data_IF_669401191346
#
_entry.id   IF_669401191346
#
_cell.length_a   1.000
_cell.length_b   1.000
_cell.length_c   1.000
_cell.angle_alpha   90.00
_cell.angle_beta   90.00
_cell.angle_gamma   90.00
#
_symmetry.space_group_name_H-M   'P 1'
#
loop_
_entity.id
_entity.type
_entity.pdbx_description
1 polymer ?
#
# COMPACT_ATOMS: atom_id res chain seq x y z
N UNK A 1 -10.30 -16.86 29.87
CA UNK A 1 -9.60 -17.59 30.84
C UNK A 1 -9.19 -16.75 31.42
N UNK A 2 -8.04 -17.16 33.22
CA UNK A 2 -7.57 -16.26 34.10
C UNK A 2 -6.60 -15.67 33.20
N UNK A 3 -6.87 -14.49 32.40
CA UNK A 3 -5.60 -13.47 31.77
C UNK A 3 -4.69 -12.57 32.71
N UNK A 4 -5.28 -12.91 34.29
CA UNK A 4 -4.35 -12.12 35.14
C UNK A 4 -3.38 -13.32 35.78
N UNK A 5 -3.43 -14.20 35.35
CA UNK A 5 -2.27 -15.38 35.83
C UNK A 5 -1.17 -15.36 34.53
N UNK A 6 -0.98 -14.70 33.40
CA UNK A 6 -0.71 -14.75 31.76
C UNK A 6 0.51 -13.52 32.61
N UNK A 7 1.99 -13.54 31.80
CA UNK A 7 3.17 -12.87 32.15
C UNK A 7 2.31 -11.41 31.28
N UNK A 8 2.55 -10.48 31.59
CA UNK A 8 2.03 -8.95 30.90
C UNK A 8 2.13 -8.62 29.35
N UNK A 9 3.37 -9.59 28.96
CA UNK A 9 3.59 -9.58 27.46
C UNK A 9 2.21 -10.30 26.51
N UNK A 10 1.97 -11.23 27.52
CA UNK A 10 0.96 -12.44 26.64
C UNK A 10 -0.96 -12.16 27.17
N UNK A 11 -0.97 -11.14 27.68
CA UNK A 11 -2.26 -10.35 27.70
C UNK A 11 -3.12 -10.28 26.92
N UNK A 12 -3.36 -11.00 25.79
CA UNK A 12 -4.55 -10.68 24.64
C UNK A 12 -6.21 -10.69 24.71
N UNK A 13 -6.44 -9.85 23.95
CA UNK A 13 -7.71 -10.13 24.02
C UNK A 13 -8.38 -11.82 23.85
N UNK A 14 -9.38 -11.76 24.81
CA UNK A 14 -9.68 -13.22 24.36
C UNK A 14 -10.28 -13.68 23.04
N UNK A 15 -9.75 -14.62 22.41
CA UNK A 15 -10.13 -15.06 21.03
C UNK A 15 -11.96 -15.06 20.55
N UNK A 16 -12.25 -15.79 21.76
CA UNK A 16 -13.94 -15.55 21.62
C UNK A 16 -14.41 -13.88 21.28
N UNK A 17 -13.80 -13.26 22.02
CA UNK A 17 -14.37 -11.97 21.82
C UNK A 17 -14.02 -11.09 20.42
N UNK A 18 -12.78 -11.53 20.34
CA UNK A 18 -12.12 -11.21 18.89
C UNK A 18 -12.97 -11.90 17.65
N UNK A 19 -13.17 -13.18 17.84
CA UNK A 19 -14.19 -14.00 17.10
C UNK A 19 -15.70 -13.27 16.31
N UNK A 20 -16.18 -12.72 17.99
CA UNK A 20 -17.60 -12.14 18.33
C UNK A 20 -17.66 -10.87 17.89
N UNK A 21 -16.29 -9.78 17.85
CA UNK A 21 -16.74 -9.02 16.94
C UNK A 21 -16.15 -8.95 15.72
N UNK A 22 -15.61 -9.44 15.16
CA UNK A 22 -15.31 -10.51 13.39
C UNK A 22 -16.71 -10.32 12.72
N UNK A 23 -17.18 -11.32 13.69
CA UNK A 23 -18.91 -11.41 13.07
C UNK A 23 -19.87 -10.38 12.86
N UNK A 24 -19.78 -10.01 14.06
CA UNK A 24 -20.41 -8.70 14.08
C UNK A 24 -20.06 -7.46 12.92
N UNK A 25 -18.56 -7.13 12.69
CA UNK A 25 -18.30 -6.94 11.83
C UNK A 25 -18.69 -6.78 10.46
N UNK A 26 -18.98 -8.46 9.95
CA UNK A 26 -20.04 -9.27 8.72
C UNK A 26 -21.37 -8.35 8.35
N UNK A 27 -21.66 -7.74 9.34
CA UNK A 27 -23.30 -7.47 9.22
C UNK A 27 -23.46 -5.75 8.81
N UNK A 28 -22.16 -4.65 9.31
CA UNK A 28 -22.13 -3.83 8.16
C UNK A 28 -21.72 -3.47 6.85
N UNK A 29 -20.52 -5.05 7.07
CA UNK A 29 -19.89 -5.26 5.41
C UNK A 29 -20.96 -5.72 4.60
N UNK A 30 -21.90 -6.81 5.15
CA UNK A 30 -22.87 -7.26 4.42
C UNK A 30 -24.21 -6.09 3.60
N UNK A 31 -24.36 -5.21 4.62
CA UNK A 31 -25.42 -3.84 4.47
C UNK A 31 -24.47 -3.31 3.82
N UNK A 32 -23.50 -2.99 3.39
CA UNK A 32 -22.52 -2.30 2.48
C UNK A 32 -22.28 -2.62 1.08
N UNK A 33 -22.03 -4.30 1.06
CA UNK A 33 -22.21 -5.20 -0.27
C UNK A 33 -23.86 -4.39 -0.79
N UNK A 34 -24.57 -4.91 -0.01
CA UNK A 34 -25.69 -5.09 -0.51
C UNK A 34 -26.50 -4.08 -1.13
N UNK A 35 -26.03 -2.32 -0.44
CA UNK A 35 -26.42 -1.22 -0.87
C UNK A 35 -25.57 -0.90 -1.97
N UNK A 36 -24.15 -1.64 -2.04
CA UNK A 36 -23.22 -0.81 -3.19
C UNK A 36 -24.58 -1.58 -4.43
N UNK A 37 -24.50 -3.03 -3.89
CA UNK A 37 -25.22 -3.67 -5.26
C UNK A 37 -26.43 -3.08 -5.83
N UNK A 38 -27.25 -2.63 -4.92
CA UNK A 38 -28.74 -1.92 -5.38
C UNK A 38 -28.49 -0.62 -6.08
N UNK A 39 -27.35 0.28 -5.40
CA UNK A 39 -27.02 1.25 -6.17
C UNK A 39 -26.43 1.39 -7.51
N UNK A 40 -25.49 0.55 -7.52
CA UNK A 40 -25.13 -0.32 -9.10
C UNK A 40 -25.94 -0.84 -10.27
N UNK A 41 -27.40 -1.10 -9.69
CA UNK A 41 -28.20 -1.59 -10.98
C UNK A 41 -28.62 -3.02 -10.59
N UNK A 42 -27.30 -3.93 -9.65
CA UNK A 42 -27.53 -5.07 -9.69
C UNK A 42 -28.80 -5.44 -8.49
N UNK A 43 -29.61 -4.57 -8.14
CA UNK A 43 -30.50 -4.99 -7.31
C UNK A 43 -31.65 -6.39 -7.23
N UNK A 44 -32.10 -7.02 -8.63
CA UNK A 44 -32.20 -8.21 -8.50
C UNK A 44 -31.52 -9.34 -7.78
N UNK A 45 -29.96 -9.36 -7.87
CA UNK A 45 -29.08 -10.25 -7.68
C UNK A 45 -28.44 -9.83 -6.18
N UNK A 46 -29.00 -9.07 -5.34
CA UNK A 46 -28.49 -8.62 -3.91
C UNK A 46 -28.54 -9.51 -2.86
N UNK A 47 -29.07 -10.45 -2.89
CA UNK A 47 -28.91 -11.57 -1.90
C UNK A 47 -27.72 -12.18 -2.34
N UNK A 48 -27.68 -12.82 -3.45
CA UNK A 48 -26.55 -13.69 -3.87
C UNK A 48 -25.03 -12.27 -3.53
N UNK A 49 -25.49 -11.31 -4.10
CA UNK A 49 -23.67 -10.24 -4.13
C UNK A 49 -23.77 -10.64 -2.46
N UNK A 50 -24.91 -10.30 -1.09
CA UNK A 50 -24.10 -10.03 -0.06
C UNK A 50 -23.86 -11.15 0.32
N UNK A 51 -24.63 -12.35 0.07
CA UNK A 51 -24.02 -14.38 0.59
C UNK A 51 -22.60 -14.37 0.18
N UNK A 52 -22.50 -14.24 -0.94
CA UNK A 52 -21.14 -14.57 -1.98
C UNK A 52 -20.32 -13.59 -1.21
N UNK A 53 -20.31 -12.13 -1.55
CA UNK A 53 -19.43 -11.53 -0.89
C UNK A 53 -18.85 -11.81 0.37
N UNK A 54 -19.98 -11.68 1.44
CA UNK A 54 -19.60 -11.91 2.88
C UNK A 54 -18.99 -13.24 2.74
N UNK A 55 -19.18 -14.48 2.38
CA UNK A 55 -18.57 -15.53 2.62
C UNK A 55 -16.65 -15.04 1.92
N UNK A 56 -16.99 -14.71 0.05
CA UNK A 56 -15.90 -14.13 -0.44
C UNK A 56 -14.93 -13.64 0.79
N UNK A 57 -15.11 -12.26 1.46
CA UNK A 57 -14.43 -11.75 2.28
C UNK A 57 -14.04 -12.21 3.51
N UNK A 58 -14.68 -13.25 4.24
CA UNK A 58 -14.38 -14.09 5.48
C UNK A 58 -13.17 -15.10 4.59
N UNK A 59 -13.63 -15.90 4.04
CA UNK A 59 -12.40 -17.04 3.33
C UNK A 59 -11.66 -16.01 3.06
N UNK A 60 -11.09 -15.55 2.26
CA UNK A 60 -10.19 -14.48 1.55
C UNK A 60 -9.49 -13.61 2.24
N UNK A 61 -9.90 -12.79 3.19
CA UNK A 61 -9.76 -11.92 4.07
C UNK A 61 -8.68 -13.45 5.75
N UNK A 62 -9.51 -14.23 5.70
CA UNK A 62 -8.69 -15.30 6.63
C UNK A 62 -7.60 -15.41 5.88
N UNK A 63 -7.33 -16.29 4.65
CA UNK A 63 -6.49 -16.76 4.00
C UNK A 63 -5.05 -15.50 3.76
N UNK A 64 -5.78 -14.37 3.19
CA UNK A 64 -4.55 -13.16 2.97
C UNK A 64 -4.08 -12.57 4.02
N UNK A 65 -4.55 -12.44 5.27
CA UNK A 65 -4.43 -11.93 6.55
C UNK A 65 -3.41 -12.94 7.45
N UNK A 66 -3.14 -14.34 7.22
CA UNK A 66 -2.56 -15.11 7.79
C UNK A 66 -1.04 -15.07 6.71
N UNK A 67 -1.01 -14.97 5.28
CA UNK A 67 0.55 -14.63 5.02
C UNK A 67 0.85 -13.44 4.75
N UNK A 68 0.08 -12.37 4.43
CA UNK A 68 0.31 -11.21 4.73
C UNK A 68 1.00 -10.80 6.39
N UNK A 69 0.17 -11.19 7.05
CA UNK A 69 0.43 -11.15 8.50
C UNK A 69 1.66 -11.73 9.17
N UNK A 70 2.29 -13.22 8.16
CA UNK A 70 3.35 -13.92 8.80
C UNK A 70 4.26 -13.70 8.21
N UNK A 71 4.23 -12.86 6.81
CA UNK A 71 5.55 -12.39 6.00
C UNK A 71 5.65 -11.51 6.30
N UNK A 72 5.04 -10.38 7.24
CA UNK A 72 5.43 -9.26 7.86
C UNK A 72 6.24 -8.95 9.00
N UNK A 73 5.55 -10.14 9.43
CA UNK A 73 6.47 -10.69 11.10
C UNK A 73 7.83 -10.93 10.84
N UNK A 74 8.08 -11.87 9.87
CA UNK A 74 9.41 -12.38 9.59
C UNK A 74 10.41 -11.01 8.44
N UNK A 75 9.64 -10.41 7.70
CA UNK A 75 10.47 -9.45 6.46
C UNK A 75 10.12 -8.02 6.47
N UNK A 76 9.06 -7.87 7.72
CA UNK A 76 8.55 -6.30 7.71
C UNK A 76 7.14 -6.36 6.61
N UNK A 77 6.45 -4.84 7.26
CA UNK A 77 5.25 -4.55 6.46
C UNK A 77 6.33 -4.42 4.80
N UNK A 78 7.03 -3.38 4.81
CA UNK A 78 7.11 -3.03 3.38
C UNK A 78 7.64 -3.92 2.33
N UNK A 79 8.22 -5.48 2.77
CA UNK A 79 8.23 -6.25 1.80
C UNK A 79 7.19 -7.48 1.65
N UNK A 80 6.41 -7.42 2.12
CA UNK A 80 4.95 -8.31 2.66
C UNK A 80 4.50 -7.86 1.00
N UNK A 81 4.07 -9.45 0.62
CA UNK A 81 3.67 -9.57 -0.83
C UNK A 81 1.81 -9.22 -0.86
N UNK A 82 1.43 -8.46 0.17
CA UNK A 82 0.13 -7.53 0.15
C UNK A 82 -0.48 -7.86 -1.41
N UNK A 83 0.46 -6.86 -1.70
CA UNK A 83 0.33 -6.31 -3.63
C UNK A 83 -0.02 -7.13 -4.42
N UNK A 84 1.09 -8.30 -4.56
CA UNK A 84 0.93 -9.53 -5.33
C UNK A 84 -0.53 -10.26 -5.37
N UNK A 85 -0.70 -10.95 -3.83
CA UNK A 85 -1.50 -11.68 -3.03
C UNK A 85 -3.17 -11.12 -3.62
N UNK A 86 -2.74 -9.37 -3.67
CA UNK A 86 -4.44 -8.61 -4.00
C UNK A 86 -4.42 -8.86 -5.37
N UNK A 87 -3.78 -9.11 -6.03
CA UNK A 87 -4.18 -9.30 -7.75
C UNK A 87 -4.73 -11.06 -7.51
N UNK A 88 -4.38 -11.51 -6.78
CA UNK A 88 -5.64 -12.78 -7.08
C UNK A 88 -6.86 -12.62 -6.10
N UNK A 89 -6.60 -11.82 -5.16
CA UNK A 89 -8.48 -11.83 -4.40
C UNK A 89 -9.19 -11.03 -5.91
N UNK A 90 -8.65 -9.68 -6.27
CA UNK A 90 -9.60 -9.08 -7.25
C UNK A 90 -10.06 -9.76 -8.62
N UNK A 91 -8.78 -10.75 -8.88
CA UNK A 91 -9.21 -11.75 -9.79
C UNK A 91 -10.10 -12.84 -9.43
N UNK A 92 -10.19 -13.60 -8.54
CA UNK A 92 -11.00 -14.29 -7.95
C UNK A 92 -12.60 -13.50 -7.77
N UNK A 93 -12.27 -12.61 -6.83
CA UNK A 93 -13.69 -11.66 -6.81
C UNK A 93 -14.43 -11.56 -7.90
N UNK A 94 -13.78 -11.59 -9.41
CA UNK A 94 -14.21 -11.27 -10.73
C UNK A 94 -14.44 -12.32 -11.35
N UNK A 95 -13.91 -13.18 -11.34
CA UNK A 95 -14.19 -14.52 -11.54
C UNK A 95 -15.69 -15.09 -11.07
N UNK A 96 -16.05 -14.89 -9.77
CA UNK A 96 -16.57 -15.70 -9.33
C UNK A 96 -17.83 -14.78 -9.37
N UNK A 97 -17.92 -13.42 -10.21
CA UNK A 97 -18.76 -12.26 -10.49
C UNK A 97 -19.55 -12.68 -11.82
N UNK A 98 -18.25 -13.14 -12.97
CA UNK A 98 -18.58 -13.43 -14.03
C UNK A 98 -19.29 -15.02 -13.95
N UNK A 99 -18.82 -15.80 -13.58
CA UNK A 99 -20.04 -16.93 -13.20
C UNK A 99 -21.04 -17.03 -12.20
N UNK A 100 -21.12 -16.35 -11.86
CA UNK A 100 -21.93 -16.29 -10.67
C UNK A 100 -23.33 -15.13 -10.57
N UNK A 101 -22.98 -14.23 -11.88
CA UNK A 101 -24.02 -13.03 -11.71
C UNK A 101 -24.16 -12.49 -13.32
N UNK A 102 -22.95 -12.39 -13.70
CA UNK A 102 -22.90 -12.00 -15.20
C UNK A 102 -23.58 -12.66 -16.09
N UNK A 103 -24.02 -13.80 -16.14
CA UNK A 103 -25.18 -14.58 -17.32
C UNK A 103 -26.38 -13.95 -16.90
N UNK A 104 -26.77 -13.92 -16.09
CA UNK A 104 -27.75 -13.38 -15.26
C UNK A 104 -28.45 -11.86 -14.89
N UNK A 105 -27.41 -11.14 -15.95
CA UNK A 105 -27.56 -9.45 -15.91
C UNK A 105 -26.98 -9.18 -17.26
N UNK A 106 -27.76 -7.73 -17.55
CA UNK A 106 -27.48 -7.18 -19.09
C UNK A 106 -26.34 -7.09 -19.24
N UNK A 107 -26.09 -7.06 -20.36
CA UNK A 107 -24.57 -6.49 -21.23
C UNK A 107 -24.13 -5.18 -20.59
N UNK A 108 -24.53 -4.23 -20.09
CA UNK A 108 -24.49 -2.85 -19.62
C UNK A 108 -24.05 -3.53 -18.31
N UNK A 109 -23.79 -4.23 -16.75
CA UNK A 109 -23.81 -4.42 -16.09
C UNK A 109 -22.42 -4.36 -16.07
N UNK A 110 -21.55 -4.73 -16.67
CA UNK A 110 -20.30 -4.97 -16.82
C UNK A 110 -19.45 -3.71 -15.99
N UNK A 111 -19.73 -2.79 -15.68
CA UNK A 111 -19.33 -1.93 -15.23
C UNK A 111 -19.82 -2.07 -13.62
N UNK A 112 -20.93 -1.77 -13.30
CA UNK A 112 -21.53 -2.39 -11.77
C UNK A 112 -21.14 -3.81 -11.79
N UNK A 113 -20.28 -4.46 -12.00
CA UNK A 113 -19.82 -5.99 -12.07
C UNK A 113 -18.60 -5.50 -11.58
N UNK A 114 -17.29 -4.57 -12.06
CA UNK A 114 -16.21 -4.06 -12.10
C UNK A 114 -16.37 -3.63 -10.79
N UNK A 115 -16.71 -2.74 -10.82
CA UNK A 115 -17.28 -1.50 -9.08
C UNK A 115 -17.26 -2.53 -7.89
N UNK A 116 -18.38 -3.20 -8.45
CA UNK A 116 -18.64 -4.68 -7.13
C UNK A 116 -17.54 -5.31 -7.07
N UNK A 117 -16.38 -5.49 -7.55
CA UNK A 117 -15.28 -6.89 -7.43
C UNK A 117 -14.30 -5.66 -7.08
N UNK A 118 -14.13 -4.66 -7.40
CA UNK A 118 -13.05 -3.65 -6.65
C UNK A 118 -13.44 -3.26 -5.40
N UNK A 119 -14.96 -3.25 -4.88
CA UNK A 119 -15.06 -2.80 -3.68
C UNK A 119 -15.01 -3.72 -2.86
N UNK A 120 -15.56 -5.06 -3.29
CA UNK A 120 -15.42 -6.14 -2.44
C UNK A 120 -13.99 -6.60 -2.04
N UNK A 121 -13.01 -6.61 -2.65
CA UNK A 121 -11.72 -6.31 -2.97
C UNK A 121 -10.58 -5.26 -1.91
N UNK A 122 -11.23 -3.87 -2.20
CA UNK A 122 -10.81 -3.06 -0.95
C UNK A 122 -10.91 -3.48 0.65
N UNK A 123 -11.90 -4.15 0.92
CA UNK A 123 -12.51 -4.62 2.37
C UNK A 123 -11.37 -5.45 2.37
N UNK A 124 -11.05 -7.14 1.55
CA UNK A 124 -10.22 -7.41 1.99
C UNK A 124 -8.91 -7.00 1.87
N UNK A 125 -8.24 -6.06 1.28
CA UNK A 125 -7.04 -5.43 0.91
C UNK A 125 -6.72 -4.40 2.66
N UNK A 126 -7.85 -4.27 3.13
CA UNK A 126 -8.38 -3.17 4.56
C UNK A 126 -7.80 -4.10 5.51
N UNK A 127 -8.20 -5.22 5.63
CA UNK A 127 -8.21 -6.71 6.80
C UNK A 127 -6.95 -6.76 6.09
N UNK A 128 -6.17 -7.46 5.23
CA UNK A 128 -4.45 -7.67 5.24
C UNK A 128 -3.76 -6.47 5.69
N UNK A 129 -3.83 -5.07 5.24
CA UNK A 129 -2.78 -4.28 5.47
C UNK A 129 -2.90 -4.59 6.68
N UNK A 130 -4.74 -4.18 7.82
CA UNK A 130 -4.54 -4.11 8.96
C UNK A 130 -3.35 -5.44 9.97
N UNK A 131 -4.18 -6.69 9.45
CA UNK A 131 -3.12 -7.92 10.04
C UNK A 131 -1.82 -7.51 9.83
N UNK A 132 -1.36 -7.12 8.47
CA UNK A 132 -0.08 -7.11 8.74
C UNK A 132 1.13 -5.90 9.72
N UNK A 133 0.26 -5.03 9.79
CA UNK A 133 0.29 -3.42 10.76
C UNK A 133 0.78 -4.24 12.09
N UNK A 134 -0.57 -4.86 12.47
CA UNK A 134 -0.44 -5.36 13.53
C UNK A 134 0.20 -5.95 14.13
N UNK A 135 0.87 -7.06 13.58
CA UNK A 135 1.33 -8.43 13.88
C UNK A 135 3.34 -7.78 14.01
N UNK A 136 3.70 -6.23 13.70
CA UNK A 136 4.53 -5.73 13.56
C UNK A 136 4.39 -4.68 14.54
N UNK A 137 3.38 -4.01 15.10
CA UNK A 137 3.49 -3.51 16.36
C UNK A 137 2.84 -4.48 17.38
N UNK A 138 2.25 -5.37 17.35
CA UNK A 138 2.58 -6.79 18.67
C UNK A 138 4.15 -6.77 18.97
N UNK A 139 4.78 -7.34 17.51
CA UNK A 139 6.22 -7.50 18.00
C UNK A 139 6.68 -6.48 18.83
N UNK A 140 7.54 -4.78 18.46
CA UNK A 140 7.68 -4.06 18.85
C UNK A 140 7.40 -3.48 20.12
N UNK A 141 5.84 -3.99 20.52
CA UNK A 141 5.12 -4.25 21.79
C UNK A 141 5.39 -5.19 22.88
N UNK A 142 6.00 -6.02 22.45
CA UNK A 142 6.61 -7.62 23.20
C UNK A 142 7.85 -6.98 23.72
N UNK A 143 8.36 -6.38 22.30
CA UNK A 143 10.16 -5.76 22.62
C UNK A 143 10.42 -4.84 23.66
N UNK A 144 8.99 -4.11 24.17
CA UNK A 144 9.10 -3.02 25.30
C UNK A 144 8.30 -3.30 26.49
N UNK A 145 7.86 -4.50 26.57
CA UNK A 145 7.08 -5.11 27.51
C UNK A 145 5.81 -4.32 27.94
N UNK A 146 4.97 -4.04 26.42
CA UNK A 146 3.85 -3.90 26.36
C UNK A 146 2.95 -4.89 26.54
N UNK A 147 1.62 -4.54 27.34
CA UNK A 147 0.36 -5.01 26.74
C UNK A 147 -0.53 -5.58 25.82
N UNK A 148 -0.12 -6.71 24.85
CA UNK A 148 -0.72 -6.72 24.14
C UNK A 148 -1.91 -6.46 23.55
N UNK A 149 -3.36 -6.59 24.45
CA UNK A 149 -5.03 -6.37 24.55
C UNK A 149 -5.03 -4.67 24.61
N UNK A 150 -4.08 -3.87 24.94
CA UNK A 150 -4.31 -2.72 24.92
C UNK A 150 -3.54 -1.79 23.90
N UNK A 151 -2.99 -2.34 23.10
CA UNK A 151 -1.85 -1.98 22.07
C UNK A 151 -3.51 -2.68 20.95
N UNK A 152 -3.77 -3.36 20.73
CA UNK A 152 -4.62 -4.27 19.60
C UNK A 152 -6.14 -3.00 19.74
N UNK A 153 -6.26 -2.63 21.30
CA UNK A 153 -7.80 -1.69 21.64
C UNK A 153 -6.93 0.03 20.66
N UNK A 154 -5.96 -0.06 21.10
CA UNK A 154 -5.03 1.14 20.82
C UNK A 154 -5.46 1.49 18.65
N UNK A 155 -5.14 0.03 18.67
CA UNK A 155 -4.96 0.14 16.88
C UNK A 155 -6.27 -0.02 16.67
N UNK A 156 -7.54 -0.58 16.69
CA UNK A 156 -9.08 -0.05 16.72
C UNK A 156 -9.40 1.28 16.51
N UNK A 157 -8.81 2.03 17.74
CA UNK A 157 -8.64 3.62 17.79
C UNK A 157 -8.15 4.39 16.35
N UNK A 158 -6.81 3.55 15.83
CA UNK A 158 -6.18 4.38 14.76
C UNK A 158 -6.75 4.20 13.63
N UNK A 159 -7.69 2.83 13.49
CA UNK A 159 -8.26 2.72 12.15
C UNK A 159 -9.26 4.04 12.17
N UNK A 160 -9.90 3.42 13.19
CA UNK A 160 -11.52 4.67 13.06
C UNK A 160 -10.89 5.91 12.73
N UNK A 161 -9.66 6.67 13.49
CA UNK A 161 -9.19 8.01 13.09
C UNK A 161 -8.67 7.97 11.71
N UNK A 162 -8.14 6.88 11.36
CA UNK A 162 -7.45 7.09 9.54
C UNK A 162 -8.83 7.09 8.78
N UNK A 163 -10.34 6.13 8.81
CA UNK A 163 -10.95 6.09 8.21
C UNK A 163 -12.23 7.77 8.28
N UNK A 164 -11.71 8.39 9.00
CA UNK A 164 -12.05 9.65 9.22
C UNK A 164 -11.14 10.73 8.01
N UNK A 165 -9.76 10.12 8.72
CA UNK A 165 -8.79 11.15 7.44
C UNK A 165 -8.53 10.81 6.46
N UNK A 166 -8.28 9.65 6.19
CA UNK A 166 -8.16 9.15 4.43
C UNK A 166 -9.07 9.78 3.92
N UNK A 167 -10.53 8.91 3.49
CA UNK A 167 -11.11 9.36 2.81
C UNK A 167 -11.12 11.30 2.28
N UNK A 168 -11.31 11.95 3.16
CA UNK A 168 -11.30 14.01 3.15
C UNK A 168 -9.85 14.04 2.48
N UNK A 169 -8.61 13.28 2.67
CA UNK A 169 -7.61 13.81 2.13
C UNK A 169 -7.30 13.52 1.17
N UNK A 170 -8.16 12.14 0.71
CA UNK A 170 -7.63 11.66 -0.74
C UNK A 170 -8.53 12.16 -1.85
N UNK A 171 -9.88 13.20 -1.42
CA UNK A 171 -10.80 13.69 -2.13
C UNK A 171 -10.07 14.76 -1.97
N UNK A 172 -9.68 15.26 -1.64
CA UNK A 172 -9.01 16.57 -1.03
C UNK A 172 -7.69 16.52 -2.71
N UNK A 173 -6.95 15.49 -2.94
CA UNK A 173 -5.89 15.24 -3.20
C UNK A 173 -6.64 14.97 -5.13
N UNK A 174 -7.43 14.47 -5.13
CA UNK A 174 -8.28 14.27 -6.29
C UNK A 174 -8.94 15.17 -6.74
N UNK A 175 -9.33 16.03 -6.53
CA UNK A 175 -9.75 17.36 -6.62
C UNK A 175 -9.05 18.61 -6.68
N UNK A 176 -7.83 18.66 -6.51
CA UNK A 176 -6.55 19.27 -6.98
C UNK A 176 -5.98 18.57 -7.71
N UNK A 177 -5.46 17.73 -7.92
CA UNK A 177 -4.73 17.29 -9.15
C UNK A 177 -5.42 15.72 -10.12
N UNK A 178 -6.09 15.09 -9.62
CA UNK A 178 -6.77 14.11 -10.31
C UNK A 178 -5.97 12.38 -10.06
N UNK A 179 -6.52 11.41 -10.34
CA UNK A 179 -5.03 10.06 -10.16
C UNK A 179 -4.99 9.79 -11.77
N UNK A 180 -4.29 9.55 -12.50
CA UNK A 180 -4.23 8.80 -14.12
C UNK A 180 -4.91 7.38 -13.61
N UNK A 181 -5.91 7.59 -14.61
CA UNK A 181 -7.12 6.05 -15.20
C UNK A 181 -8.46 6.90 -14.54
N UNK A 182 -8.40 7.90 -13.45
CA UNK A 182 -9.52 8.09 -13.24
C UNK A 182 -10.93 9.06 -13.90
N UNK A 183 -11.97 8.68 -14.06
CA UNK A 183 -12.93 10.11 -14.79
C UNK A 183 -12.26 11.38 -15.10
N UNK A 184 -12.14 12.27 -15.63
CA UNK A 184 -11.44 13.98 -15.76
C UNK A 184 -10.21 13.81 -15.47
N UNK A 185 -9.46 13.21 -14.61
CA UNK A 185 -7.97 13.14 -14.72
C UNK A 185 -7.37 13.82 -15.92
N UNK A 186 -7.72 13.34 -17.03
CA UNK A 186 -7.23 14.25 -18.40
C UNK A 186 -7.59 15.54 -18.54
N UNK A 187 -8.29 16.34 -17.94
CA UNK A 187 -8.29 17.14 -17.55
C UNK A 187 -7.93 17.98 -17.01
N UNK A 188 -6.70 17.53 -15.99
CA UNK A 188 -5.71 18.11 -15.24
C UNK A 188 -4.42 17.90 -15.99
N UNK A 189 -3.91 19.07 -15.50
CA UNK A 189 -2.25 19.29 -16.05
C UNK A 189 -1.02 18.71 -15.65
N UNK A 190 -1.30 18.27 -14.65
CA UNK A 190 -0.30 17.18 -13.88
C UNK A 190 -1.21 16.18 -12.76
N UNK A 191 -2.04 15.30 -13.40
CA UNK A 191 -2.54 13.79 -12.70
C UNK A 191 -1.50 12.72 -11.98
N UNK A 192 -2.21 12.60 -10.75
CA UNK A 192 -1.06 11.96 -9.96
C UNK A 192 -1.06 10.65 -10.66
N UNK A 193 -0.13 10.04 -10.72
CA UNK A 193 0.41 8.27 -10.89
C UNK A 193 -0.11 7.31 -10.01
N UNK A 194 -1.16 6.53 -10.25
CA UNK A 194 -2.26 5.43 -9.49
C UNK A 194 -1.83 4.16 -10.19
N UNK A 195 -0.65 3.31 -10.39
CA UNK A 195 0.17 2.59 -10.78
C UNK A 195 -0.66 1.04 -10.43
N UNK A 196 -1.28 1.15 -9.36
CA UNK A 196 -1.37 0.44 -9.01
C UNK A 196 -2.42 -0.02 -8.63
N UNK A 197 -3.19 1.26 -8.10
CA UNK A 197 -4.89 1.12 -8.86
C UNK A 197 -5.29 0.66 -10.30
N UNK A 198 -4.35 1.22 -11.42
CA UNK A 198 -4.49 1.23 -12.21
C UNK A 198 -4.75 -0.19 -12.79
N UNK A 199 -3.54 -1.11 -12.10
CA UNK A 199 -3.40 -2.49 -12.45
C UNK A 199 -4.31 -3.02 -12.10
N UNK A 200 -4.87 -2.72 -10.71
CA UNK A 200 -5.95 -3.68 -10.16
C UNK A 200 -7.50 -3.58 -11.08
N UNK A 201 -7.70 -2.34 -11.28
CA UNK A 201 -8.93 -2.03 -11.87
C UNK A 201 -8.39 -3.01 -13.98
N UNK A 202 -7.52 -2.41 -14.71
CA UNK A 202 -7.33 -3.29 -15.48
C UNK A 202 -7.54 -4.88 -15.48
N UNK A 203 -7.07 -5.46 -14.34
CA UNK A 203 -7.22 -6.94 -14.07
C UNK A 203 -8.82 -6.98 -14.15
N UNK A 204 -9.34 -6.37 -13.16
CA UNK A 204 -10.67 -6.81 -13.13
C UNK A 204 -11.63 -6.42 -14.32
N UNK A 205 -11.40 -5.07 -15.03
CA UNK A 205 -11.98 -5.44 -16.48
C UNK A 205 -11.75 -6.35 -17.28
N UNK A 206 -10.34 -6.52 -17.50
CA UNK A 206 -10.53 -7.80 -18.21
C UNK A 206 -11.02 -9.36 -18.29
N UNK A 207 -11.18 -9.37 -16.67
CA UNK A 207 -11.44 -10.51 -16.23
C UNK A 207 -13.11 -10.73 -16.56
N UNK A 208 -14.06 -9.38 -16.43
CA UNK A 208 -15.30 -9.19 -16.63
C UNK A 208 -15.37 -8.99 -18.06
N UNK A 209 -14.82 -8.02 -19.10
CA UNK A 209 -14.94 -8.26 -19.86
C UNK A 209 -14.41 -9.55 -20.65
N UNK A 210 -13.89 -10.29 -20.07
CA UNK A 210 -13.51 -11.82 -20.64
C UNK A 210 -12.45 -11.44 -22.34
N UNK A 211 -11.94 -9.83 -21.99
CA UNK A 211 -10.53 -9.37 -22.64
C UNK A 211 -9.03 -9.80 -22.61
N UNK A 212 -9.00 -11.00 -21.14
CA UNK A 212 -8.21 -11.08 -20.42
C UNK A 212 -6.92 -11.99 -21.92
N UNK A 213 -5.61 -11.40 -21.87
CA UNK A 213 -4.48 -12.34 -22.67
C UNK A 213 -4.20 -13.22 -21.64
N UNK A 214 -4.53 -14.51 -21.63
CA UNK A 214 -3.90 -15.32 -20.56
C UNK A 214 -2.55 -16.25 -21.20
N UNK A 215 -2.50 -15.34 -22.54
CA UNK A 215 -0.89 -15.74 -22.66
C UNK A 215 0.26 -14.71 -22.02
N UNK A 216 -0.07 -13.39 -21.84
CA UNK A 216 0.86 -12.36 -20.75
C UNK A 216 1.06 -13.16 -19.41
N UNK A 217 -0.38 -13.58 -18.37
CA UNK A 217 -0.42 -13.94 -17.44
C UNK A 217 0.82 -15.52 -17.44
N UNK A 218 0.67 -16.35 -18.04
CA UNK A 218 0.81 -17.70 -18.45
C UNK A 218 2.86 -17.25 -18.31
N UNK A 219 3.04 -16.28 -19.69
CA UNK A 219 4.49 -15.69 -20.08
C UNK A 219 5.03 -15.24 -18.83
N UNK A 220 4.36 -14.17 -18.22
CA UNK A 220 4.75 -13.50 -16.37
C UNK A 220 4.86 -14.59 -15.49
N UNK A 221 3.97 -15.99 -15.51
CA UNK A 221 4.39 -17.21 -14.79
C UNK A 221 5.66 -17.60 -14.97
N UNK A 222 6.15 -18.32 -16.14
CA UNK A 222 6.96 -18.51 -16.72
C UNK A 222 8.39 -17.93 -15.95
N UNK A 223 8.18 -16.45 -16.65
CA UNK A 223 9.36 -15.49 -15.68
C UNK A 223 9.26 -15.84 -14.22
N UNK A 224 8.35 -15.61 -13.74
CA UNK A 224 8.71 -15.77 -12.57
C UNK A 224 8.98 -17.14 -12.09
N UNK A 225 9.08 -18.30 -12.56
CA UNK A 225 9.83 -19.62 -12.10
C UNK A 225 10.87 -19.23 -12.72
N UNK A 226 11.54 -18.96 -13.61
CA UNK A 226 12.95 -18.92 -14.25
C UNK A 226 13.69 -18.26 -13.65
N UNK A 227 12.98 -16.92 -12.55
CA UNK A 227 13.74 -16.33 -11.87
C UNK A 227 14.21 -17.02 -10.40
N UNK A 228 13.20 -17.51 -9.66
CA UNK A 228 13.14 -17.98 -8.95
C UNK A 228 14.29 -19.34 -9.08
N UNK A 229 14.06 -20.36 -10.24
CA UNK A 229 15.15 -20.83 -10.88
C UNK A 229 16.39 -20.71 -10.71
N UNK A 230 16.68 -19.40 -11.09
CA UNK A 230 18.11 -18.98 -11.70
C UNK A 230 18.42 -18.12 -10.41
N UNK A 231 18.02 -17.59 -9.02
CA UNK A 231 18.35 -17.47 -7.90
C UNK A 231 18.79 -18.59 -7.12
N UNK A 232 17.86 -19.46 -7.07
CA UNK A 232 18.35 -20.91 -6.34
C UNK A 232 19.92 -21.46 -7.54
N UNK A 233 20.00 -21.53 -8.17
CA UNK A 233 21.34 -21.76 -8.94
C UNK A 233 22.13 -21.19 -8.38
N UNK A 234 22.14 -19.84 -8.51
CA UNK A 234 23.13 -18.50 -8.29
C UNK A 234 23.47 -19.06 -6.54
N UNK A 235 22.52 -19.29 -5.91
CA UNK A 235 22.73 -18.83 -4.85
C UNK A 235 23.44 -20.29 -4.31
N UNK A 236 23.46 -21.22 -5.14
CA UNK A 236 24.18 -22.82 -5.08
C UNK A 236 26.05 -22.60 -5.53
N UNK A 237 26.05 -21.71 -6.80
CA UNK A 237 26.75 -21.63 -7.58
C UNK A 237 27.95 -20.84 -7.15
N UNK A 238 27.53 -19.87 -6.81
CA UNK A 238 28.12 -18.50 -6.80
C UNK A 238 28.45 -18.43 -5.06
N UNK A 239 29.01 -17.61 -4.63
CA UNK A 239 29.41 -16.93 -3.14
C UNK A 239 28.87 -15.44 -2.72
N UNK A 240 28.31 -14.54 -3.96
CA UNK A 240 28.00 -13.51 -3.97
C UNK A 240 27.16 -12.77 -4.61
N UNK A 241 26.32 -13.78 -5.80
CA UNK A 241 25.63 -13.15 -6.79
C UNK A 241 23.99 -14.06 -6.40
N UNK A 242 23.19 -12.89 -6.36
CA UNK A 242 21.91 -13.46 -5.53
C UNK A 242 20.79 -12.46 -7.14
N UNK A 243 19.57 -13.13 -7.13
CA UNK A 243 18.89 -12.18 -7.76
C UNK A 243 17.49 -12.73 -7.25
N UNK A 244 17.19 -11.65 -6.13
CA UNK A 244 16.13 -11.89 -5.17
C UNK A 244 14.47 -11.74 -6.14
N UNK A 245 13.68 -13.04 -6.18
CA UNK A 245 12.82 -12.71 -7.35
C UNK A 245 11.75 -11.98 -6.89
N UNK A 246 12.01 -11.38 -5.69
CA UNK A 246 10.55 -9.97 -5.69
C UNK A 246 11.07 -8.76 -5.66
N UNK A 247 12.49 -8.73 -5.67
CA UNK A 247 12.78 -7.45 -6.66
C UNK A 247 12.93 -7.20 -7.66
N UNK A 248 13.31 -8.41 -8.60
CA UNK A 248 12.56 -8.19 -10.05
C UNK A 248 11.16 -8.25 -10.72
N UNK A 249 10.39 -8.97 -9.44
CA UNK A 249 9.10 -8.47 -9.15
C UNK A 249 8.49 -6.93 -9.73
N UNK A 250 9.39 -6.72 -8.27
CA UNK A 250 9.12 -4.98 -7.99
C UNK A 250 9.87 -4.23 -9.15
N UNK A 251 10.39 -4.09 -9.49
CA UNK A 251 11.03 -3.98 -11.14
C UNK A 251 10.42 -3.65 -12.03
N UNK A 252 9.91 -4.78 -12.85
CA UNK A 252 8.96 -5.13 -14.01
C UNK A 252 7.13 -4.67 -13.35
N UNK A 253 6.85 -4.33 -12.02
CA UNK A 253 5.88 -4.03 -11.56
C UNK A 253 5.63 -2.55 -11.70
N UNK A 254 6.93 -1.81 -11.25
CA UNK A 254 7.25 -0.04 -11.41
C UNK A 254 7.26 0.27 -12.22
N UNK A 255 6.22 1.54 -12.52
CA UNK A 255 6.95 2.50 -13.61
C UNK A 255 8.51 2.91 -13.49
N UNK A 256 9.33 2.97 -14.84
CA UNK A 256 10.80 3.34 -15.04
C UNK A 256 10.59 4.28 -14.33
N UNK A 257 9.99 5.72 -14.39
CA UNK A 257 10.41 6.81 -13.62
C UNK A 257 10.22 6.46 -11.86
N UNK A 258 9.45 5.70 -11.72
CA UNK A 258 9.61 5.74 -10.08
C UNK A 258 11.07 4.55 -9.72
N UNK A 259 10.95 3.47 -10.19
CA UNK A 259 12.22 2.73 -10.16
C UNK A 259 13.47 3.79 -10.21
N UNK A 260 13.42 4.19 -11.20
CA UNK A 260 14.46 5.01 -11.00
C UNK A 260 14.81 6.02 -9.58
N UNK A 261 13.73 6.85 -9.33
CA UNK A 261 14.00 7.36 -8.26
C UNK A 261 14.37 6.62 -7.43
N UNK A 262 13.46 4.93 -6.83
CA UNK A 262 14.01 4.19 -5.72
C UNK A 262 16.01 3.97 -6.18
N UNK A 263 16.06 3.71 -7.27
CA UNK A 263 17.48 3.27 -7.52
C UNK A 263 18.10 4.45 -7.28
N UNK A 264 18.09 5.88 -7.40
CA UNK A 264 19.04 7.00 -6.96
C UNK A 264 18.93 6.79 -5.16
N UNK A 265 17.76 7.00 -4.73
CA UNK A 265 17.96 6.43 -3.04
C UNK A 265 18.75 5.71 -2.67
N UNK A 266 18.30 4.14 -3.28
CA UNK A 266 19.09 3.44 -2.68
C UNK A 266 20.96 3.90 -3.04
N UNK A 267 21.58 3.98 -4.29
CA UNK A 267 22.97 4.27 -4.31
C UNK A 267 23.24 5.70 -3.04
N UNK A 268 22.26 6.65 -3.21
CA UNK A 268 22.44 7.47 -2.10
C UNK A 268 22.36 6.78 -0.55
N UNK A 269 20.95 6.22 -0.23
CA UNK A 269 21.51 5.33 0.96
C UNK A 269 22.61 4.16 1.19
N UNK A 270 23.27 3.64 0.14
CA UNK A 270 24.21 2.90 0.12
C UNK A 270 25.86 3.91 0.36
N UNK A 271 25.81 4.91 0.10
CA UNK A 271 26.96 5.95 0.39
C UNK A 271 27.19 6.06 1.11
N UNK A 272 25.41 6.64 1.66
CA UNK A 272 25.69 7.00 3.58
C UNK A 272 26.02 6.40 4.26
N UNK A 273 25.52 4.62 4.29
CA UNK A 273 25.56 4.06 4.83
C UNK A 273 27.53 3.27 5.02
N UNK A 274 27.92 3.25 3.98
CA UNK A 274 29.19 3.42 3.68
C UNK A 274 30.14 4.31 4.61
N UNK A 275 29.54 5.44 4.56
CA UNK A 275 30.73 6.96 5.43
C UNK A 275 29.98 6.37 6.87
N UNK A 276 28.53 6.10 7.04
CA UNK A 276 28.06 5.87 8.68
C UNK A 276 29.16 4.62 9.82
N UNK A 277 29.57 3.82 8.60
CA UNK A 277 30.30 2.59 8.82
C UNK A 277 31.85 3.43 9.51
N UNK A 278 31.99 4.35 9.44
CA UNK A 278 33.31 5.07 10.00
C UNK A 278 33.28 5.60 10.64
N UNK A 279 31.56 5.85 11.43
CA UNK A 279 31.72 6.99 12.69
C UNK A 279 31.41 6.13 13.81
N UNK A 280 31.64 6.46 14.98
CA UNK A 280 32.40 6.03 16.79
C UNK A 280 30.78 5.08 16.87
N UNK A 281 29.64 5.57 16.48
CA UNK A 281 28.54 4.13 16.30
C UNK A 281 27.86 4.28 15.07
N UNK A 282 27.94 3.43 14.52
CA UNK A 282 27.79 2.62 13.14
C UNK A 282 26.32 2.36 12.61
N UNK A 283 25.63 1.76 13.87
CA UNK A 283 24.23 1.16 14.04
C UNK A 283 23.38 2.56 14.01
N UNK A 284 23.71 3.31 15.04
CA UNK A 284 22.90 4.21 15.57
C UNK A 284 22.78 5.64 14.03
N UNK A 285 23.84 5.62 13.62
CA UNK A 285 24.30 6.45 12.18
C UNK A 285 23.38 6.02 11.20
N UNK A 286 23.33 4.64 11.01
CA UNK A 286 22.29 4.24 9.99
C UNK A 286 21.03 4.49 9.93
N UNK A 287 20.61 4.35 11.30
CA UNK A 287 19.48 4.87 11.86
C UNK A 287 18.33 5.78 11.52
N UNK A 288 19.69 7.17 12.40
CA UNK A 288 19.26 8.42 11.59
C UNK A 288 19.52 8.59 10.62
N UNK A 289 19.78 8.13 9.35
CA UNK A 289 19.74 8.23 7.32
C UNK A 289 18.39 7.49 7.22
N UNK A 290 17.97 6.48 8.07
CA UNK A 290 16.60 6.29 7.85
C UNK A 290 15.79 7.00 7.95
N UNK A 291 15.84 7.55 9.54
CA UNK A 291 14.65 8.55 9.97
C UNK A 291 14.53 9.73 9.43
N UNK A 292 15.84 10.10 8.75
CA UNK A 292 15.66 11.25 7.65
C UNK A 292 15.01 11.69 6.24
N UNK A 293 15.37 9.95 5.76
CA UNK A 293 14.41 9.67 5.01
C UNK A 293 13.04 9.22 4.86
N UNK A 294 12.68 8.41 5.91
CA UNK A 294 10.87 8.94 6.32
C UNK A 294 10.80 9.96 6.82
N UNK A 295 11.49 10.80 6.90
CA UNK A 295 11.11 12.41 7.75
C UNK A 295 11.15 13.42 5.86
N UNK A 296 11.29 13.06 5.23
CA UNK A 296 11.43 13.61 3.92
C UNK A 296 9.87 13.29 3.15
N UNK A 297 10.02 11.93 3.32
CA UNK A 297 8.71 11.26 2.49
C UNK A 297 7.54 11.63 2.85
N UNK A 298 7.06 11.85 4.49
CA UNK A 298 6.29 12.58 5.18
C UNK A 298 5.75 13.77 5.19
N UNK A 299 7.60 14.62 5.16
CA UNK A 299 7.20 16.19 5.02
C UNK A 299 6.82 16.14 3.42
N UNK A 300 7.13 15.44 2.89
CA UNK A 300 6.59 16.10 1.68
C UNK A 300 4.94 15.50 1.24
N UNK A 301 4.59 14.49 2.06
CA UNK A 301 2.75 14.09 1.88
C UNK A 301 2.62 15.37 2.45
N UNK A 302 2.96 15.99 3.92
CA UNK A 302 2.30 16.40 4.31
C UNK A 302 1.56 17.88 3.73
N UNK A 303 2.94 18.49 2.98
CA UNK A 303 2.88 19.47 2.52
C UNK A 303 2.50 19.89 1.29
N UNK A 304 2.44 18.36 0.71
CA UNK A 304 1.50 18.02 -0.49
C UNK A 304 -0.48 18.26 -0.03
N UNK A 305 -0.57 17.60 0.89
CA UNK A 305 -2.09 17.76 1.39
C UNK A 305 -2.40 19.65 2.08
N UNK A 306 -1.45 20.05 2.32
CA UNK A 306 -1.64 21.53 2.73
C UNK A 306 -1.57 22.65 1.27
N UNK A 307 -0.68 22.03 -0.14
CA UNK A 307 -0.98 22.79 -0.74
C UNK A 307 -1.79 22.82 -1.89
N UNK A 308 -2.74 21.21 -2.14
CA UNK A 308 -3.33 20.66 -1.93
C UNK A 308 -4.92 21.37 -1.94
N UNK A 309 -4.63 21.94 -0.30
CA UNK A 309 -5.91 22.22 0.21
C UNK A 309 -6.03 24.13 -0.48
N UNK A 310 -4.92 24.54 -0.66
CA UNK A 310 -4.71 26.05 -0.83
C UNK A 310 -5.15 25.73 -2.37
N UNK A 311 -4.61 25.40 -3.26
CA UNK A 311 -5.57 24.99 -4.65
C UNK A 311 -6.87 24.66 -4.76
N UNK A 312 -7.29 23.94 -4.16
CA UNK A 312 -8.67 23.60 -3.94
C UNK A 312 -9.72 24.84 -3.62
N UNK A 313 -9.19 25.24 -2.39
CA UNK A 313 -9.85 26.33 -1.93
C UNK A 313 -9.79 27.66 -2.06
N UNK A 314 -8.77 28.30 -3.18
CA UNK A 314 -8.23 29.10 -3.73
C UNK A 314 -9.52 29.14 -4.86
N UNK A 315 -9.70 28.01 -5.69
CA UNK A 315 -9.98 28.12 -7.24
C UNK A 315 -8.95 28.21 -8.28
N UNK A 316 -8.04 28.42 -8.10
CA UNK A 316 -6.77 28.75 -8.90
C UNK A 316 -6.26 27.26 -8.89
N UNK A 317 -5.60 27.13 -9.96
CA UNK A 317 -5.08 25.98 -10.56
C UNK A 317 -2.90 26.48 -9.63
N UNK A 318 -2.72 27.67 -9.57
CA UNK A 318 -1.24 27.83 -9.09
C UNK A 318 -1.48 28.96 -8.14
N UNK A 319 -2.12 29.00 -6.99
CA UNK A 319 -2.32 30.43 -6.13
C UNK A 319 -1.14 30.49 -5.64
N UNK A 320 -0.04 29.69 -4.94
CA UNK A 320 1.23 30.02 -5.05
C UNK A 320 2.41 30.83 -6.08
N UNK A 321 2.19 30.70 -7.16
CA UNK A 321 2.69 31.03 -8.40
C UNK A 321 3.20 32.51 -8.07
N UNK A 322 4.57 32.67 -7.90
CA UNK A 322 5.19 34.00 -7.88
C UNK A 322 5.68 34.48 -9.39
N UNK A 323 5.96 33.39 -10.40
CA UNK A 323 6.38 33.55 -11.48
C UNK A 323 5.78 32.81 -12.52
N UNK A 324 5.63 33.73 -13.85
CA UNK A 324 5.08 33.20 -15.09
C UNK A 324 5.02 31.90 -15.38
N UNK A 325 4.58 31.84 -16.55
CA UNK A 325 4.64 30.00 -17.25
C UNK A 325 6.14 30.31 -17.96
N UNK A 326 6.67 30.64 -18.15
CA UNK A 326 7.94 31.12 -18.73
C UNK A 326 9.33 30.87 -18.00
N UNK A 327 8.90 30.61 -16.67
CA UNK A 327 10.04 30.48 -15.80
C UNK A 327 9.70 28.53 -15.69
N UNK A 328 9.17 28.04 -16.51
CA UNK A 328 9.07 26.62 -15.45
C UNK A 328 10.46 25.85 -16.08
N UNK A 329 11.14 25.83 -17.12
CA UNK A 329 12.71 25.53 -16.79
C UNK A 329 13.56 25.52 -15.66
N UNK A 330 13.53 26.72 -15.55
CA UNK A 330 14.24 27.42 -14.63
C UNK A 330 14.21 26.76 -13.11
N UNK A 331 12.40 27.18 -13.35
CA UNK A 331 11.70 26.24 -12.00
C UNK A 331 12.36 25.20 -11.33
N UNK A 332 12.53 24.22 -12.24
CA UNK A 332 12.28 22.90 -12.29
C UNK A 332 14.32 22.46 -12.02
N UNK A 333 14.99 23.57 -12.61
CA UNK A 333 16.65 23.41 -12.37
C UNK A 333 16.67 23.85 -11.26
N UNK A 334 16.14 24.97 -10.24
CA UNK A 334 16.68 25.81 -9.06
C UNK A 334 16.09 24.51 -8.11
N UNK A 335 14.87 24.20 -8.53
CA UNK A 335 14.40 23.48 -7.30
C UNK A 335 15.01 22.21 -7.33
N UNK A 336 15.46 21.21 -8.49
CA UNK A 336 16.50 20.58 -7.85
C UNK A 336 17.70 20.68 -7.55
N UNK A 337 18.27 21.59 -7.96
CA UNK A 337 19.33 22.21 -7.19
C UNK A 337 18.74 22.29 -5.90
N UNK A 338 17.83 23.24 -5.55
CA UNK A 338 17.89 23.47 -3.97
C UNK A 338 17.95 22.00 -3.20
N UNK A 339 16.33 20.89 -3.75
CA UNK A 339 16.45 19.61 -3.30
C UNK A 339 17.76 18.87 -3.29
N UNK A 340 18.80 19.12 -3.76
CA UNK A 340 19.41 18.20 -4.09
C UNK A 340 20.79 18.92 -2.99
N UNK A 341 20.69 20.39 -3.21
CA UNK A 341 21.50 21.16 -1.47
C UNK A 341 21.43 20.36 -0.23
N UNK A 342 19.79 20.80 0.03
CA UNK A 342 19.23 20.39 1.25
C UNK A 342 19.57 19.10 1.59
N UNK A 343 18.78 18.16 1.03
CA UNK A 343 19.53 16.95 0.90
C UNK A 343 20.56 16.30 1.87
N UNK A 344 21.97 17.38 0.51
CA UNK A 344 23.45 16.80 0.88
C UNK A 344 23.43 18.21 2.50
N UNK A 345 23.34 18.82 2.86
CA UNK A 345 23.52 19.52 3.62
C UNK A 345 22.96 18.67 5.13
N UNK A 346 21.51 18.11 5.12
CA UNK A 346 21.00 17.23 5.74
C UNK A 346 21.94 15.93 6.18
N UNK A 347 21.83 15.52 4.68
CA UNK A 347 22.59 13.75 5.51
C UNK A 347 24.29 14.45 6.02
N UNK A 348 25.02 15.40 5.36
CA UNK A 348 26.07 15.58 6.38
C UNK A 348 25.83 16.15 7.81
N UNK A 349 25.17 17.12 7.90
CA UNK A 349 24.46 17.29 9.41
C UNK A 349 24.24 15.85 10.11
N UNK A 350 23.76 14.66 9.95
CA UNK A 350 23.08 13.65 10.88
C UNK A 350 24.61 12.98 11.19
N UNK A 351 25.71 12.82 10.05
CA UNK A 351 27.01 12.23 9.85
C UNK A 351 27.14 13.12 10.82
N UNK A 352 27.54 14.20 11.08
CA UNK A 352 28.26 15.06 12.02
C UNK A 352 27.63 14.65 13.58
N UNK A 353 26.66 14.32 13.76
CA UNK A 353 25.91 13.78 14.64
C UNK A 353 26.70 12.48 15.42
N UNK A 354 26.41 11.87 14.39
CA UNK A 354 26.90 10.58 14.46
C UNK A 354 28.51 9.87 15.10
N UNK A 355 28.84 11.21 14.30
CA UNK A 355 30.62 11.17 14.89
C UNK A 355 31.09 11.94 15.99
N UNK A 356 29.94 12.85 16.51
CA UNK A 356 30.17 13.57 17.85
C UNK A 356 30.31 12.65 18.77
N UNK A 357 31.83 12.21 19.64
CA UNK A 357 31.68 11.84 20.78
C UNK A 357 30.81 12.15 21.81
N UNK A 358 29.97 10.81 22.52
CA UNK A 358 29.55 11.50 23.87
C UNK A 358 31.04 12.23 25.24
N UNK A 359 30.76 13.79 25.08
CA UNK A 359 31.04 14.09 26.31
C UNK A 359 30.08 13.91 27.33
#
# INVERSE_FOLDING_TARGET
GKADTLPITERDIPIGIVGLVTLACMLPIGWLLGYFGNASGLGAHVTTLVIGGVAYVVLMSFFVSAVCGYMAGLIGSSNSPLSGIGILVVIGAALLLVFGIKPYVSPDASKALMAFALFTTAVIFNVAAIANNNLQDLKTGQLVDATPWKQQVALVIGVVAGSFVIPPVLDLVNHAYGFVGAPGAELRPNPLPAPQAGLISSLAQGVIAADIDWSLIRTGGLIGICIILLDEILSRTTRHMRVPPLAVGLGIYLPTQSTLMIVVGAVAGWVFDKRAERSSRPDATKQLGVLLASGLIVGESVIGVVISAIVVFSGVAAPLALVGSGFGTAAIIIGGVAFAATAIVLYRWILRMGAAKST
#
